data_IF_353852940222
#
_entry.id   IF_353852940222
#
_cell.length_a   1.000
_cell.length_b   1.000
_cell.length_c   1.000
_cell.angle_alpha   90.00
_cell.angle_beta   90.00
_cell.angle_gamma   90.00
#
_symmetry.space_group_name_H-M   'P 1'
#
loop_
_entity.id
_entity.type
_entity.pdbx_description
1 polymer ?
#
# COMPACT_ATOMS: atom_id res chain seq x y z
N UNK A 1 -10.04 12.96 0.86
CA UNK A 1 -10.28 11.26 0.08
C UNK A 1 -10.77 10.69 1.75
N UNK A 2 -9.74 10.51 2.62
CA UNK A 2 -9.70 9.70 3.88
C UNK A 2 -10.91 10.21 4.59
N UNK A 3 -11.34 11.15 5.06
CA UNK A 3 -12.32 11.60 5.56
C UNK A 3 -14.01 11.65 5.01
N UNK A 4 -13.80 11.72 3.48
CA UNK A 4 -15.28 11.47 2.96
C UNK A 4 -15.94 10.05 2.46
N UNK A 5 -14.63 8.68 2.67
CA UNK A 5 -14.62 7.38 2.57
C UNK A 5 -14.76 7.09 4.33
N UNK A 6 -14.36 7.77 5.36
CA UNK A 6 -14.82 7.47 6.73
C UNK A 6 -16.10 7.70 7.16
N UNK A 7 -16.54 8.86 6.08
CA UNK A 7 -17.84 9.57 6.52
C UNK A 7 -18.87 8.74 6.08
N UNK A 8 -18.61 7.77 4.83
CA UNK A 8 -19.92 6.97 4.24
C UNK A 8 -19.67 5.45 4.82
N UNK A 9 -19.09 5.50 5.77
CA UNK A 9 -19.55 4.19 6.50
C UNK A 9 -17.86 3.26 6.69
N UNK A 10 -17.53 3.16 5.64
CA UNK A 10 -16.60 2.44 4.43
C UNK A 10 -15.27 2.59 5.61
N UNK A 11 -14.66 0.97 5.64
CA UNK A 11 -13.20 0.97 6.42
C UNK A 11 -12.27 1.04 5.05
N UNK A 12 -11.01 1.28 5.71
CA UNK A 12 -9.74 1.99 4.69
C UNK A 12 -8.47 1.08 5.36
N UNK A 13 -7.68 0.24 4.48
CA UNK A 13 -6.51 -0.06 4.22
C UNK A 13 -5.79 1.18 3.54
N UNK A 14 -4.84 1.68 4.35
CA UNK A 14 -4.31 2.53 3.15
C UNK A 14 -2.73 1.94 2.64
N UNK A 15 -2.64 2.26 1.68
CA UNK A 15 -1.76 1.49 0.82
C UNK A 15 -0.48 2.71 0.62
N UNK A 16 0.96 2.64 1.05
CA UNK A 16 1.72 3.66 0.72
C UNK A 16 2.59 3.48 -0.76
N UNK A 17 2.87 4.17 -1.49
CA UNK A 17 3.56 4.10 -2.81
C UNK A 17 4.83 4.65 -2.08
N UNK A 18 5.96 4.16 -2.35
CA UNK A 18 7.33 4.53 -2.63
C UNK A 18 8.00 6.01 -3.29
N UNK A 19 8.70 6.77 -2.74
CA UNK A 19 9.42 7.90 -3.37
C UNK A 19 10.57 7.39 -4.30
N UNK A 20 9.92 8.17 -5.76
CA UNK A 20 11.19 7.54 -6.98
C UNK A 20 12.17 8.57 -6.20
N UNK A 21 13.03 8.50 -5.13
CA UNK A 21 14.42 9.10 -4.68
C UNK A 21 15.50 8.20 -4.66
N UNK A 22 16.67 8.44 -5.07
CA UNK A 22 17.98 7.84 -4.92
C UNK A 22 17.70 7.66 -2.97
N UNK A 23 17.47 8.37 -2.36
CA UNK A 23 17.54 8.96 -1.07
C UNK A 23 16.48 8.12 -1.01
N UNK A 24 16.30 7.17 0.45
CA UNK A 24 15.37 6.57 0.42
C UNK A 24 14.37 6.68 2.32
N UNK A 25 14.01 7.99 2.52
CA UNK A 25 12.69 8.44 3.47
C UNK A 25 11.51 7.85 2.31
N UNK A 26 10.68 6.48 3.05
CA UNK A 26 9.44 6.30 2.89
C UNK A 26 8.75 8.09 2.84
N UNK A 27 8.42 8.24 2.15
CA UNK A 27 7.06 9.87 2.06
C UNK A 27 6.70 9.76 3.81
N UNK A 28 7.25 10.48 4.67
CA UNK A 28 6.41 10.43 6.14
C UNK A 28 4.83 10.11 6.07
N UNK A 29 4.62 11.36 5.22
CA UNK A 29 3.29 11.12 4.82
C UNK A 29 2.32 10.31 4.91
N UNK A 30 2.71 8.82 4.20
CA UNK A 30 1.80 7.89 4.84
C UNK A 30 1.74 7.38 6.46
N UNK A 31 2.51 7.35 6.71
CA UNK A 31 2.63 6.92 8.21
C UNK A 31 1.88 8.17 9.11
N UNK A 32 2.12 9.44 9.01
CA UNK A 32 1.80 10.57 9.65
C UNK A 32 0.01 10.38 9.04
N UNK A 33 -0.49 10.09 7.86
CA UNK A 33 -1.70 10.29 8.21
C UNK A 33 -2.60 8.70 8.46
N UNK A 34 -1.41 8.09 8.56
CA UNK A 34 -2.00 6.63 9.42
C UNK A 34 -2.43 6.77 10.67
N UNK A 35 -1.41 7.40 11.63
CA UNK A 35 -1.25 7.69 13.05
C UNK A 35 -2.66 8.67 13.25
N UNK A 36 -2.70 9.81 12.52
CA UNK A 36 -3.54 10.84 12.23
C UNK A 36 -5.15 10.06 12.37
N UNK A 37 -5.80 9.78 11.10
CA UNK A 37 -6.53 8.89 11.19
C UNK A 37 -7.07 7.20 11.78
N UNK A 38 -6.12 7.07 12.41
CA UNK A 38 -6.23 5.72 12.73
C UNK A 38 -6.44 4.58 12.04
N UNK A 39 -5.41 4.49 10.66
CA UNK A 39 -5.66 3.52 9.65
C UNK A 39 -4.89 2.41 9.64
N UNK A 40 -4.65 1.17 9.26
CA UNK A 40 -4.17 0.14 9.04
C UNK A 40 -3.46 0.85 7.55
N UNK A 41 -1.91 0.73 7.76
CA UNK A 41 -1.19 0.87 6.99
C UNK A 41 -0.35 -0.34 6.22
N UNK A 42 -0.12 -0.43 4.73
CA UNK A 42 1.07 -1.21 4.00
C UNK A 42 1.45 -0.10 3.32
N UNK A 43 2.98 0.11 3.91
CA UNK A 43 4.06 1.04 3.60
C UNK A 43 5.25 0.19 2.44
N UNK A 44 5.34 -0.93 2.61
CA UNK A 44 5.91 -1.72 2.29
C UNK A 44 6.33 -2.58 0.73
N UNK A 45 4.66 -3.04 0.78
CA UNK A 45 4.35 -3.74 -0.52
C UNK A 45 4.69 -3.37 -1.89
N UNK A 46 4.28 -2.30 -2.12
CA UNK A 46 4.54 -1.54 -3.63
C UNK A 46 5.93 -1.12 -3.93
N UNK A 47 6.83 -0.48 -2.31
CA UNK A 47 8.10 -0.77 -2.51
C UNK A 47 9.24 -2.09 -2.97
N UNK A 48 8.68 -3.18 -1.94
CA UNK A 48 9.40 -4.26 -2.42
C UNK A 48 9.14 -4.59 -3.64
N UNK A 49 7.81 -5.01 -4.22
CA UNK A 49 7.62 -5.15 -5.67
C UNK A 49 8.03 -4.65 -6.76
N UNK A 50 8.20 -3.50 -6.45
CA UNK A 50 8.70 -2.37 -7.52
C UNK A 50 10.49 -2.54 -7.59
N UNK A 51 11.00 -3.32 -7.01
CA UNK A 51 12.74 -4.06 -6.99
C UNK A 51 12.40 -5.19 -7.87
N UNK A 52 11.49 -5.56 -8.40
CA UNK A 52 11.72 -6.82 -8.81
C UNK A 52 11.29 -6.54 -10.46
N UNK A 53 11.79 -6.87 -11.82
CA UNK A 53 12.10 -6.41 -12.64
C UNK A 53 11.06 -7.50 -13.36
N UNK A 54 10.97 -8.49 -12.76
CA UNK A 54 10.07 -9.86 -13.44
C UNK A 54 8.35 -9.58 -12.93
N UNK A 55 7.86 -8.59 -12.23
CA UNK A 55 7.06 -8.35 -11.39
C UNK A 55 6.47 -6.86 -12.25
N UNK A 56 7.18 -6.28 -13.24
CA UNK A 56 6.53 -5.09 -13.67
C UNK A 56 6.21 -5.65 -15.38
N UNK A 57 5.30 -4.38 -15.47
CA UNK A 57 5.22 -4.36 -17.04
C UNK A 57 5.87 -3.28 -17.89
N UNK A 58 6.29 -2.14 -16.73
CA UNK A 58 7.50 -0.55 -17.17
C UNK A 58 7.85 -0.75 -15.62
N UNK A 59 8.30 0.57 -16.16
CA UNK A 59 9.03 1.42 -14.64
C UNK A 59 8.39 1.15 -13.75
N UNK A 60 7.12 1.45 -13.80
CA UNK A 60 6.69 1.82 -12.42
C UNK A 60 4.80 0.88 -12.03
N UNK A 61 4.84 -0.18 -13.26
CA UNK A 61 3.45 -0.35 -13.20
C UNK A 61 3.39 -2.11 -12.77
N UNK A 62 2.83 -2.74 -12.40
CA UNK A 62 2.94 -4.21 -12.05
C UNK A 62 2.66 -5.18 -13.54
N UNK A 63 3.08 -6.26 -13.87
CA UNK A 63 2.05 -6.83 -14.25
C UNK A 63 1.69 -8.05 -13.98
N UNK A 64 1.00 -8.85 -14.44
CA UNK A 64 -0.19 -9.51 -13.76
C UNK A 64 0.70 -10.50 -12.37
N UNK A 65 1.78 -11.18 -12.45
CA UNK A 65 2.08 -11.58 -11.45
C UNK A 65 2.20 -10.62 -10.26
N UNK A 66 2.68 -9.43 -10.67
CA UNK A 66 3.14 -8.38 -9.61
C UNK A 66 1.62 -8.19 -8.91
N UNK A 67 0.86 -7.38 -9.63
CA UNK A 67 -0.40 -7.49 -9.37
C UNK A 67 -1.32 -9.08 -8.26
N UNK A 68 -0.78 -9.96 -8.59
CA UNK A 68 -1.41 -11.04 -7.82
C UNK A 68 -0.86 -11.35 -6.90
N UNK A 69 0.61 -11.05 -6.86
CA UNK A 69 1.34 -11.07 -5.30
C UNK A 69 1.11 -9.87 -4.37
N UNK A 70 0.73 -8.61 -5.34
CA UNK A 70 -0.02 -7.59 -4.05
C UNK A 70 -1.50 -8.00 -3.13
N UNK A 71 -2.35 -8.58 -4.51
CA UNK A 71 -3.29 -9.12 -3.78
C UNK A 71 -3.55 -10.10 -2.72
N UNK A 72 -2.49 -11.05 -3.17
CA UNK A 72 -2.11 -12.03 -1.58
C UNK A 72 -1.54 -11.49 -0.41
N UNK A 73 -0.57 -10.69 -0.68
CA UNK A 73 -0.25 -9.33 0.37
C UNK A 73 -1.58 -8.85 0.93
N UNK A 74 -1.94 -7.86 0.49
CA UNK A 74 -3.14 -7.35 1.25
C UNK A 74 -4.42 -8.16 1.94
N UNK A 75 -4.55 -9.40 0.72
CA UNK A 75 -5.83 -10.39 1.77
C UNK A 75 -4.91 -10.71 3.02
N UNK A 76 -3.74 -10.89 3.11
CA UNK A 76 -2.84 -11.82 4.49
C UNK A 76 -3.51 -10.77 5.23
N UNK A 77 -2.96 -9.48 5.20
CA UNK A 77 -2.56 -8.33 5.73
C UNK A 77 -4.43 -8.43 6.19
N UNK A 78 -5.38 -8.27 5.48
CA UNK A 78 -6.84 -7.91 6.13
C UNK A 78 -7.48 -9.10 6.83
N UNK A 79 -7.01 -10.62 6.77
CA UNK A 79 -7.01 -11.76 7.81
C UNK A 79 -6.56 -11.39 8.93
N UNK A 80 -5.13 -11.15 9.21
CA UNK A 80 -4.36 -10.44 10.35
C UNK A 80 -4.48 -9.78 11.15
N UNK A 81 -5.74 -8.60 10.12
CA UNK A 81 -6.25 -7.43 11.50
C UNK A 81 -7.57 -7.74 11.52
N UNK A 82 -8.44 -9.04 11.11
CA UNK A 82 -9.61 -9.46 11.37
C UNK A 82 -10.75 -9.10 10.42
N UNK A 83 -10.66 -8.12 9.71
CA UNK A 83 -11.02 -7.28 8.25
C UNK A 83 -11.88 -8.27 7.48
N UNK A 84 -11.25 -9.92 7.51
CA UNK A 84 -12.27 -10.64 6.85
C UNK A 84 -11.94 -11.78 7.50
#
# INVERSE_FOLDING_TARGET
MIEAVQGSGAQILLVGVPRKSLFADGAPLYEELAEQYGLVLDNDSIGELLRDPALKSDAVHFNAEGYRTLAQRLHRLLLERGAL
#
